data_IF_536661401657
#
_entry.id   IF_536661401657
#
_cell.length_a   1.000
_cell.length_b   1.000
_cell.length_c   1.000
_cell.angle_alpha   90.00
_cell.angle_beta   90.00
_cell.angle_gamma   90.00
#
_symmetry.space_group_name_H-M   'P 1'
#
loop_
_entity.id
_entity.type
_entity.pdbx_description
1 polymer ?
#
# COMPACT_ATOMS: atom_id res chain seq x y z
N UNK A 1 -11.47 -18.71 10.95
CA UNK A 1 -10.70 -17.62 10.48
C UNK A 1 -11.11 -16.58 10.04
N UNK A 2 -10.77 -15.51 10.09
CA UNK A 2 -11.68 -14.06 10.11
C UNK A 2 -11.52 -13.49 8.42
N UNK A 3 -12.77 -13.96 7.83
CA UNK A 3 -13.25 -13.99 6.23
C UNK A 3 -12.89 -12.68 6.08
N UNK A 4 -11.65 -12.06 6.08
CA UNK A 4 -11.54 -10.91 4.89
C UNK A 4 -12.18 -11.00 3.70
N UNK A 5 -13.35 -10.73 3.26
CA UNK A 5 -13.90 -11.02 2.07
C UNK A 5 -13.45 -9.80 0.91
N UNK A 6 -11.90 -8.92 0.77
CA UNK A 6 -11.88 -7.69 0.06
C UNK A 6 -10.68 -8.24 -0.31
N UNK A 7 -10.27 -9.40 -0.79
CA UNK A 7 -8.91 -9.33 -1.48
C UNK A 7 -9.08 -9.09 -2.92
N UNK A 8 -8.17 -8.29 -3.82
CA UNK A 8 -8.56 -7.83 -4.78
C UNK A 8 -7.02 -7.90 -5.84
N UNK A 9 -7.06 -8.57 -7.00
CA UNK A 9 -6.00 -8.54 -7.58
C UNK A 9 -5.64 -6.92 -7.87
N UNK A 10 -4.56 -6.38 -8.12
CA UNK A 10 -4.22 -4.87 -8.43
C UNK A 10 -3.12 -4.74 -9.21
N UNK A 11 -2.61 -4.15 -9.83
CA UNK A 11 -1.78 -3.43 -10.54
C UNK A 11 -1.38 -2.45 -9.79
N UNK A 12 -0.33 -2.05 -9.12
CA UNK A 12 0.56 -1.06 -9.14
C UNK A 12 1.23 0.62 -9.81
N UNK A 13 -0.01 1.32 -10.44
CA UNK A 13 0.37 2.32 -11.33
C UNK A 13 1.64 3.33 -11.20
N UNK A 14 1.80 3.55 -9.54
CA UNK A 14 2.84 4.94 -9.20
C UNK A 14 2.64 5.03 -7.44
N UNK A 15 3.75 4.87 -6.75
CA UNK A 15 4.21 5.04 -5.58
C UNK A 15 4.32 6.71 -5.51
N UNK A 16 3.65 7.03 -4.90
CA UNK A 16 4.05 8.83 -4.59
C UNK A 16 4.87 9.41 -3.24
N UNK A 17 4.54 8.61 -2.22
CA UNK A 17 4.89 8.68 -1.00
C UNK A 17 5.45 7.55 -0.25
N UNK A 18 6.01 7.18 0.85
CA UNK A 18 6.32 5.96 1.67
C UNK A 18 5.02 5.22 2.11
N UNK A 19 3.84 5.50 2.41
CA UNK A 19 2.86 5.11 2.82
C UNK A 19 1.35 5.27 2.06
N UNK A 20 1.62 5.72 0.93
CA UNK A 20 0.66 6.22 -0.47
C UNK A 20 1.05 5.59 -2.08
N UNK A 21 0.10 4.42 -2.35
CA UNK A 21 0.40 4.22 -3.91
C UNK A 21 -1.22 4.51 -4.45
N UNK A 22 -0.87 4.65 -5.91
CA UNK A 22 -2.23 4.16 -6.83
C UNK A 22 -2.45 3.30 -7.44
N UNK A 23 -3.06 2.53 -7.70
CA UNK A 23 -3.84 0.93 -8.35
C UNK A 23 -4.52 0.41 -9.19
N UNK A 24 -4.64 0.31 -10.37
CA UNK A 24 -5.98 -0.44 -10.59
C UNK A 24 -6.44 -1.38 -10.12
N UNK A 25 -7.90 -1.71 -9.71
CA UNK A 25 -8.06 -2.27 -9.25
C UNK A 25 -9.19 -3.62 -9.98
N UNK A 26 -8.60 -5.13 -10.61
CA UNK A 26 -9.67 -5.57 -10.74
C UNK A 26 -10.86 -6.41 -9.81
N UNK A 27 -12.05 -6.08 -10.42
CA UNK A 27 -12.93 -6.75 -9.50
C UNK A 27 -13.61 -7.93 -9.54
N UNK A 28 -13.62 -8.45 -10.92
CA UNK A 28 -13.60 -9.62 -11.59
C UNK A 28 -14.34 -9.10 -12.92
N UNK A 29 -15.19 -10.37 -13.25
CA UNK A 29 -16.07 -10.12 -14.42
C UNK A 29 -15.66 -8.94 -15.60
N UNK A 30 -14.37 -8.76 -15.85
CA UNK A 30 -14.20 -7.77 -16.84
C UNK A 30 -14.30 -6.49 -16.09
N UNK A 31 -14.40 -6.11 -15.11
CA UNK A 31 -14.67 -4.84 -14.00
C UNK A 31 -13.49 -4.63 -13.41
N UNK A 32 -12.97 -3.22 -13.71
CA UNK A 32 -11.93 -2.33 -13.41
C UNK A 32 -12.50 -1.71 -13.00
N UNK A 33 -11.52 -0.97 -11.42
CA UNK A 33 -11.50 0.38 -11.13
C UNK A 33 -10.17 1.14 -11.20
N UNK A 34 -9.86 1.98 -12.11
CA UNK A 34 -8.39 2.30 -12.56
C UNK A 34 -8.07 3.59 -11.46
N UNK A 35 -6.90 3.97 -11.14
CA UNK A 35 -6.25 5.06 -10.71
C UNK A 35 -6.71 5.46 -9.22
N UNK A 36 -6.99 4.17 -8.53
CA UNK A 36 -7.34 4.43 -6.91
C UNK A 36 -6.63 4.58 -5.71
N UNK A 37 -6.41 5.75 -4.79
CA UNK A 37 -5.27 6.00 -3.87
C UNK A 37 -5.97 5.26 -3.21
N UNK A 38 -4.55 4.58 -2.47
CA UNK A 38 -4.89 3.27 -1.03
C UNK A 38 -3.26 3.99 -0.55
N UNK A 39 -3.38 4.44 0.74
CA UNK A 39 -2.66 4.31 1.91
C UNK A 39 -2.23 3.07 3.13
N UNK A 40 -1.57 2.97 3.10
CA UNK A 40 -0.91 1.61 3.62
C UNK A 40 -1.44 1.69 5.56
N UNK A 41 -1.96 0.62 5.65
CA UNK A 41 -2.94 0.63 6.70
C UNK A 41 -1.64 0.12 7.53
N UNK A 42 -1.99 0.36 9.11
CA UNK A 42 -1.60 0.04 10.13
C UNK A 42 0.31 0.71 9.97
N UNK A 43 0.87 1.68 9.12
CA UNK A 43 1.58 2.09 8.98
C UNK A 43 1.71 3.50 8.91
N UNK A 44 2.85 4.28 9.22
CA UNK A 44 2.97 5.51 8.80
C UNK A 44 4.26 6.00 8.44
N UNK A 45 4.75 6.31 7.35
CA UNK A 45 6.25 6.72 6.79
C UNK A 45 6.21 8.25 6.86
N UNK A 46 7.79 8.29 7.21
CA UNK A 46 8.12 9.72 7.30
C UNK A 46 7.94 10.85 6.13
N UNK A 47 7.69 11.74 6.65
CA UNK A 47 6.63 13.30 5.67
C UNK A 47 8.13 13.55 4.63
N UNK A 48 7.44 13.87 3.57
CA UNK A 48 8.37 14.20 2.03
C UNK A 48 9.05 15.47 2.14
N UNK A 49 8.50 16.43 3.63
CA UNK A 49 8.80 17.86 3.09
C UNK A 49 8.76 17.74 4.79
N UNK A 50 10.08 19.31 5.08
CA UNK A 50 10.47 19.74 6.21
C UNK A 50 11.62 18.96 6.92
N UNK A 51 11.56 18.76 8.01
CA UNK A 51 13.14 17.92 8.26
C UNK A 51 13.58 16.10 8.19
N UNK A 52 12.42 15.85 7.70
CA UNK A 52 12.34 14.38 7.67
C UNK A 52 12.50 13.55 6.23
N UNK A 53 12.53 14.97 5.15
CA UNK A 53 12.08 15.05 3.70
C UNK A 53 13.03 13.86 3.35
N UNK A 54 14.36 13.52 3.70
CA UNK A 54 15.80 12.86 3.67
C UNK A 54 15.10 11.22 3.62
N UNK A 55 14.64 11.06 4.90
CA UNK A 55 13.91 9.80 5.18
C UNK A 55 12.53 9.67 4.47
N UNK A 56 11.82 10.38 4.37
CA UNK A 56 10.60 10.21 3.35
C UNK A 56 11.33 9.91 2.03
N UNK A 57 12.14 10.69 1.05
CA UNK A 57 12.21 10.08 0.29
C UNK A 57 12.60 8.82 0.11
N UNK A 58 13.86 8.50 1.10
CA UNK A 58 14.25 6.85 1.23
C UNK A 58 12.99 5.90 1.50
N UNK A 59 12.38 6.10 2.39
CA UNK A 59 11.12 5.26 2.82
C UNK A 59 9.89 5.07 1.08
N UNK A 60 9.80 6.40 0.53
CA UNK A 60 9.63 6.45 -0.97
C UNK A 60 9.91 5.55 -1.91
N UNK A 61 11.47 5.68 -1.98
CA UNK A 61 12.00 4.81 -3.04
C UNK A 61 12.50 3.07 -2.63
N UNK A 62 12.45 2.85 -1.23
CA UNK A 62 12.07 1.83 -0.93
C UNK A 62 10.81 1.14 -1.29
N UNK A 63 9.46 1.51 -1.14
CA UNK A 63 8.50 1.21 -1.31
C UNK A 63 8.11 1.03 -2.60
N UNK A 64 8.80 2.44 -3.52
CA UNK A 64 8.69 1.92 -4.98
C UNK A 64 9.34 0.70 -5.61
N UNK A 65 11.02 0.63 -4.94
CA UNK A 65 11.44 -0.66 -5.47
C UNK A 65 11.23 -2.07 -5.43
N UNK A 66 9.42 -2.02 -3.99
CA UNK A 66 8.87 -3.10 -4.39
C UNK A 66 7.89 -3.16 -5.00
N UNK A 67 7.21 -2.27 -4.72
CA UNK A 67 5.44 -2.56 -5.60
C UNK A 67 5.21 -2.11 -6.99
N UNK A 68 6.37 -0.72 -7.42
CA UNK A 68 5.67 0.13 -8.53
C UNK A 68 5.79 -0.88 -10.05
N UNK A 69 4.39 -0.48 -10.48
CA UNK A 69 4.74 -1.68 -11.45
C UNK A 69 4.01 -3.29 -11.31
N UNK A 70 4.64 -3.49 -10.30
CA UNK A 70 3.66 -4.87 -10.08
C UNK A 70 2.50 -5.42 -9.12
N UNK A 71 2.11 -6.27 -10.06
CA UNK A 71 1.00 -7.06 -9.38
C UNK A 71 0.95 -7.48 -8.24
N UNK A 72 -0.27 -7.00 -7.55
CA UNK A 72 -0.45 -7.39 -5.81
C UNK A 72 -1.73 -7.67 -5.50
N UNK A 73 -1.93 -8.15 -4.62
CA UNK A 73 -3.02 -8.72 -3.57
C UNK A 73 -3.18 -7.67 -2.73
N UNK A 74 -4.15 -6.73 -2.92
CA UNK A 74 -4.38 -5.36 -2.39
C UNK A 74 -5.94 -6.38 -1.20
N UNK A 75 -5.68 -6.01 -0.21
CA UNK A 75 -6.76 -6.39 1.03
C UNK A 75 -7.39 -4.66 1.59
N UNK A 76 -8.44 -4.76 0.93
CA UNK A 76 -8.95 -3.39 1.51
C UNK A 76 -9.27 -3.31 3.66
N UNK A 77 -9.39 -2.54 4.25
CA UNK A 77 -9.44 -2.92 5.74
C UNK A 77 -10.71 -2.04 6.15
N UNK A 78 -11.10 -0.96 5.00
CA UNK A 78 -12.28 -0.33 5.27
C UNK A 78 -12.94 0.65 4.14
N UNK A 79 -14.37 0.05 3.37
CA UNK A 79 -14.80 -0.09 2.35
C UNK A 79 -15.54 1.51 2.66
N UNK A 80 -14.57 2.48 3.60
CA UNK A 80 -15.10 3.76 3.59
C UNK A 80 -14.08 4.62 3.04
N UNK A 81 -14.04 5.85 2.35
CA UNK A 81 -13.15 6.42 1.84
C UNK A 81 -13.10 7.46 2.94
N UNK A 82 -11.45 7.04 3.72
CA UNK A 82 -11.62 7.93 4.95
C UNK A 82 -11.86 9.21 4.56
N UNK A 83 -11.18 11.16 5.89
CA UNK A 83 -11.58 12.13 5.07
C UNK A 83 -10.60 12.94 4.37
N UNK A 84 -10.18 11.90 3.35
CA UNK A 84 -8.66 12.38 2.63
C UNK A 84 -9.50 11.66 1.46
N UNK A 85 -10.44 10.96 0.71
CA UNK A 85 -10.90 9.95 -0.01
C UNK A 85 -10.24 8.97 -0.52
N UNK A 86 -9.33 8.44 0.48
CA UNK A 86 -8.40 7.04 0.27
C UNK A 86 -8.78 5.74 0.93
N UNK A 87 -8.66 4.95 0.30
CA UNK A 87 -9.08 3.32 0.77
C UNK A 87 -8.06 3.22 2.03
N UNK A 88 -7.81 2.44 2.77
CA UNK A 88 -6.73 2.08 3.75
C UNK A 88 -6.77 0.74 3.82
N UNK A 89 -5.42 -0.11 3.04
CA UNK A 89 -5.14 -1.17 2.37
C UNK A 89 -3.59 -1.94 3.03
N UNK A 90 -3.69 -2.93 3.29
CA UNK A 90 -2.25 -3.95 3.36
C UNK A 90 -2.32 -4.19 1.86
N UNK A 91 -0.73 -4.28 1.58
CA UNK A 91 -0.29 -4.50 0.14
C UNK A 91 0.32 -6.11 0.56
N UNK A 92 0.01 -6.69 -0.29
CA UNK A 92 0.47 -8.03 -0.27
C UNK A 92 1.08 -8.10 -1.85
N UNK A 93 2.61 -8.90 -1.48
CA UNK A 93 3.49 -9.28 -2.80
C UNK A 93 3.76 -10.46 -2.87
N UNK A 94 3.61 -11.24 -4.11
CA UNK A 94 4.08 -12.82 -4.10
C UNK A 94 5.64 -12.70 -4.30
N UNK A 95 6.35 -13.43 -3.52
CA UNK A 95 7.33 -13.80 -3.16
C UNK A 95 8.15 -14.99 -3.05
N UNK A 96 8.74 -15.53 -3.82
CA UNK A 96 9.02 -17.16 -4.17
C UNK A 96 8.09 -18.89 -3.81
N UNK A 97 6.81 -18.11 -3.72
CA UNK A 97 5.66 -18.82 -3.66
C UNK A 97 5.05 -18.69 -2.82
N UNK A 98 5.15 -17.51 -1.69
CA UNK A 98 4.56 -16.99 -0.54
C UNK A 98 4.37 -15.64 -0.43
N UNK A 99 2.73 -15.33 0.15
CA UNK A 99 2.84 -13.90 -0.02
C UNK A 99 3.18 -13.29 1.16
N UNK A 100 3.86 -11.98 1.08
CA UNK A 100 4.42 -11.01 2.44
C UNK A 100 3.93 -9.68 2.28
N UNK A 101 3.63 -9.13 3.33
CA UNK A 101 2.75 -7.95 3.84
C UNK A 101 3.93 -7.06 3.69
N UNK A 102 3.65 -5.84 2.70
CA UNK A 102 4.33 -4.45 2.02
C UNK A 102 4.17 -3.99 3.39
N UNK A 103 3.39 -3.88 3.91
CA UNK A 103 2.99 -2.60 4.95
C UNK A 103 4.13 -3.00 6.22
N UNK A 104 4.49 -4.49 6.69
CA UNK A 104 5.23 -4.83 7.35
C UNK A 104 6.97 -5.19 7.14
N UNK A 105 6.89 -5.34 6.16
CA UNK A 105 8.21 -4.66 5.63
C UNK A 105 8.98 -3.32 5.45
N UNK A 106 7.89 -2.83 5.14
CA UNK A 106 8.62 -1.14 5.44
C UNK A 106 8.53 -0.90 6.62
N UNK A 107 8.39 -1.07 7.98
CA UNK A 107 8.67 -1.25 9.42
C UNK A 107 9.53 -2.25 9.70
N UNK A 108 9.81 -3.61 9.02
CA UNK A 108 10.89 -4.08 9.82
C UNK A 108 12.00 -3.75 9.03
N UNK A 109 12.54 -2.74 7.93
CA UNK A 109 13.33 -2.48 7.47
C UNK A 109 13.45 -0.25 7.69
N UNK A 110 12.64 -0.05 8.49
CA UNK A 110 12.64 1.33 9.14
C UNK A 110 12.49 2.23 8.37
N UNK A 111 11.61 1.97 7.26
CA UNK A 111 11.34 3.12 6.45
C UNK A 111 10.06 3.03 7.00
N UNK A 112 8.96 3.20 7.83
CA UNK A 112 8.08 2.99 8.17
C UNK A 112 7.97 2.79 10.52
N UNK A 113 6.77 3.38 10.86
CA UNK A 113 6.48 3.19 12.12
C UNK A 113 5.21 2.62 12.34
N UNK A 114 4.74 1.28 12.53
CA UNK A 114 3.46 1.21 13.38
C UNK A 114 2.50 2.13 14.02
N UNK A 115 1.25 2.33 13.34
CA UNK A 115 0.03 3.28 14.00
C UNK A 115 -1.06 2.68 13.89
N UNK A 116 -1.78 2.76 15.26
CA UNK A 116 -3.08 2.69 15.68
C UNK A 116 -3.98 4.23 14.94
N UNK A 117 -5.25 3.54 15.04
CA UNK A 117 -6.07 4.77 14.24
C UNK A 117 -7.32 4.60 15.47
#
# INVERSE_FOLDING_TARGET
>A
MQKTLFHYRAKVVSVYDGDTCRVDIDLGLGTWVHNESIRLHRINAPEMRGAEKVQGKLSRDYLRGLIDGEEIVLQTVLDKKGKYGRYLGEIWLEMDGEYKCVNDMMVENGFAVYKEY
#
